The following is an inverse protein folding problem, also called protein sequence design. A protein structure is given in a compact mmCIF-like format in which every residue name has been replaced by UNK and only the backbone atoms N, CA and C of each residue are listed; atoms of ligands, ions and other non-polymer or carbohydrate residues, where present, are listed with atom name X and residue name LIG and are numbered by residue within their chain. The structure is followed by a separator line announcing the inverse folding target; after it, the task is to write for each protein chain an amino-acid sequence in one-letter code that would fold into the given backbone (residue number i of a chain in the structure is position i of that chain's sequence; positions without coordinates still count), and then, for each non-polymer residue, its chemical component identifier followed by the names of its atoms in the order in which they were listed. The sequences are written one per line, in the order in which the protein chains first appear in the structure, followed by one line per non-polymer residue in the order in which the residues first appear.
data_IF_910685370763
#
_entry.id   IF_910685370763
#
_cell.length_a   1.000
_cell.length_b   1.000
_cell.length_c   1.000
_cell.angle_alpha   90.00
_cell.angle_beta   90.00
_cell.angle_gamma   90.00
#
_symmetry.space_group_name_H-M   'P 1'
#
loop_
_entity.id
_entity.type
_entity.pdbx_description
1 polymer ?
#
# COMPACT_ATOMS: atom_id res chain seq x y z
N UNK A 1 -25.87 4.81 -10.00
CA UNK A 1 -24.87 4.37 -9.51
C UNK A 1 -24.43 5.45 -9.22
N UNK A 2 -23.58 5.72 -7.68
CA UNK A 2 -22.52 6.67 -6.87
C UNK A 2 -21.25 6.40 -6.96
N UNK A 3 -20.73 5.96 -8.20
CA UNK A 3 -19.38 5.48 -8.09
C UNK A 3 -18.08 6.80 -8.10
N UNK A 4 -18.47 7.56 -7.68
CA UNK A 4 -17.25 8.64 -7.51
C UNK A 4 -17.19 9.28 -5.98
N UNK A 5 -18.29 8.49 -5.18
CA UNK A 5 -18.92 8.71 -3.94
C UNK A 5 -17.68 7.36 -3.63
N UNK A 6 -18.23 6.48 -3.94
CA UNK A 6 -17.73 4.89 -3.95
C UNK A 6 -16.17 4.53 -3.46
N UNK A 7 -15.48 5.45 -5.05
CA UNK A 7 -14.47 5.10 -5.47
C UNK A 7 -13.73 6.47 -6.31
N UNK A 8 -13.46 7.48 -5.02
CA UNK A 8 -13.10 8.50 -5.52
C UNK A 8 -11.46 7.95 -5.82
N UNK A 9 -10.97 8.70 -6.56
CA UNK A 9 -9.29 9.16 -7.02
C UNK A 9 -8.89 9.81 -5.87
N UNK A 10 -8.71 9.27 -5.11
CA UNK A 10 -7.99 10.32 -3.55
C UNK A 10 -6.65 9.71 -3.81
N UNK A 11 -5.89 10.80 -3.36
CA UNK A 11 -3.81 10.46 -3.69
C UNK A 11 -3.53 10.16 -4.91
N UNK A 12 -4.39 10.37 -6.05
CA UNK A 12 -4.26 9.98 -7.46
C UNK A 12 -2.66 10.25 -7.70
N UNK A 13 -1.99 11.65 -7.57
CA UNK A 13 -0.83 11.89 -8.12
C UNK A 13 0.34 11.03 -7.13
N UNK A 14 -0.02 10.82 -5.66
CA UNK A 14 0.87 9.81 -4.67
C UNK A 14 0.39 8.58 -5.30
N UNK A 15 0.08 7.72 -5.93
CA UNK A 15 0.06 6.68 -5.88
C UNK A 15 0.48 6.46 -7.57
N UNK A 16 -0.10 7.46 -8.12
CA UNK A 16 0.54 7.91 -9.98
C UNK A 16 2.28 7.52 -9.61
N UNK A 17 3.14 8.45 -8.86
CA UNK A 17 4.70 8.53 -8.28
C UNK A 17 4.67 7.21 -8.35
N UNK A 18 4.49 6.93 -7.20
CA UNK A 18 4.80 5.78 -6.60
C UNK A 18 4.59 4.28 -7.35
N UNK A 19 3.71 4.42 -8.05
CA UNK A 19 3.74 3.08 -9.12
C UNK A 19 4.42 3.47 -10.63
N UNK A 20 5.15 4.29 -10.65
CA UNK A 20 5.84 4.69 -11.74
C UNK A 20 6.73 3.75 -11.76
N UNK A 21 7.39 3.59 -12.94
CA UNK A 21 8.14 2.16 -13.11
C UNK A 21 8.36 0.82 -12.83
N UNK A 22 7.19 0.51 -11.35
CA UNK A 22 6.76 -0.79 -11.26
C UNK A 22 5.93 -1.79 -12.10
N UNK A 23 5.51 -2.65 -12.20
CA UNK A 23 5.11 -3.28 -12.90
C UNK A 23 3.10 -3.61 -12.30
N UNK A 24 3.50 -3.62 -10.96
CA UNK A 24 1.94 -3.19 -10.62
C UNK A 24 0.83 -1.87 -11.21
N UNK A 25 -0.19 -2.01 -11.93
CA UNK A 25 -1.00 -0.99 -12.13
C UNK A 25 -1.28 -0.22 -10.79
N UNK A 26 -1.49 1.26 -11.45
CA UNK A 26 -1.82 2.24 -10.54
C UNK A 26 -3.48 1.64 -10.13
N UNK A 27 -4.39 1.19 -10.53
CA UNK A 27 -5.81 0.95 -10.44
C UNK A 27 -5.40 -0.26 -9.03
N UNK A 28 -4.46 -1.23 -9.19
CA UNK A 28 -4.14 -2.45 -8.35
C UNK A 28 -3.95 -1.44 -6.89
N UNK A 29 -2.93 -0.82 -7.32
CA UNK A 29 -2.44 -0.24 -6.00
C UNK A 29 -4.18 0.37 -4.88
N UNK A 30 -4.33 1.50 -5.95
CA UNK A 30 -5.69 1.84 -5.30
C UNK A 30 -6.83 1.30 -4.55
N UNK A 31 -7.19 0.11 -5.75
CA UNK A 31 -7.98 -1.20 -5.01
C UNK A 31 -7.37 -1.65 -3.92
N UNK A 32 -6.59 -1.71 -3.97
CA UNK A 32 -5.86 -2.49 -2.26
C UNK A 32 -6.19 -1.38 -1.01
N UNK A 33 -5.67 -0.06 -1.37
CA UNK A 33 -5.93 1.08 -0.83
C UNK A 33 -7.77 1.03 -0.15
N UNK A 34 -8.35 1.15 -1.36
CA UNK A 34 -9.62 0.80 -1.20
C UNK A 34 -9.92 0.06 -0.56
N UNK A 35 -9.78 -1.26 -0.45
CA UNK A 35 -10.34 -2.39 0.47
C UNK A 35 -9.77 -2.43 1.92
N UNK A 36 -8.39 -1.64 2.14
CA UNK A 36 -8.02 -1.79 3.50
C UNK A 36 -8.64 -0.61 4.50
N UNK A 37 -8.36 0.68 4.06
CA UNK A 37 -8.71 2.06 4.77
C UNK A 37 -10.05 2.77 4.19
N UNK A 38 -10.91 2.50 3.07
CA UNK A 38 -11.54 3.35 2.64
C UNK A 38 -11.31 4.58 2.62
N UNK A 39 -9.88 4.65 2.10
CA UNK A 39 -9.37 6.18 2.24
C UNK A 39 -8.61 7.15 3.25
N UNK A 40 -9.22 6.27 4.35
CA UNK A 40 -8.87 6.76 5.67
C UNK A 40 -7.24 6.69 6.45
N UNK A 41 -6.39 7.29 5.79
CA UNK A 41 -4.74 7.42 6.18
C UNK A 41 -4.31 7.44 7.81
N UNK A 42 -5.64 7.83 8.58
CA UNK A 42 -5.26 7.68 10.30
C UNK A 42 -5.65 5.62 10.92
N UNK A 43 -6.12 4.93 10.11
CA UNK A 43 -6.79 3.48 10.41
C UNK A 43 -5.77 3.27 10.94
N UNK A 44 -6.06 2.35 12.21
CA UNK A 44 -4.90 1.79 13.04
C UNK A 44 -6.34 0.06 12.85
N UNK A 45 -5.44 -1.06 12.65
CA UNK A 45 -6.19 -2.39 13.04
C UNK A 45 -5.65 -2.55 14.41
N UNK A 46 -6.59 -3.23 15.30
CA UNK A 46 -6.11 -4.10 16.54
C UNK A 46 -5.17 -4.58 16.70
N UNK A 47 -4.64 -5.33 15.22
CA UNK A 47 -3.65 -5.94 15.39
C UNK A 47 -2.33 -5.43 15.08
N UNK A 48 -2.28 -3.84 14.53
CA UNK A 48 -1.24 -2.84 14.41
C UNK A 48 -0.88 -2.56 13.05
N UNK A 49 -1.55 -3.60 11.85
CA UNK A 49 -1.69 -2.50 10.42
C UNK A 49 -2.23 -0.96 10.97
N UNK A 50 -1.44 -0.10 9.79
CA UNK A 50 -2.01 1.21 9.99
C UNK A 50 -1.67 1.78 8.43
N UNK A 51 -2.84 2.79 8.26
CA UNK A 51 -2.70 3.73 7.34
C UNK A 51 -3.28 3.25 5.66
N UNK A 52 -3.33 4.17 4.65
CA UNK A 52 -4.24 4.08 3.77
C UNK A 52 -3.78 2.32 2.99
N UNK A 53 -2.91 1.88 3.29
CA UNK A 53 -2.26 0.58 2.67
C UNK A 53 -2.51 -0.42 4.12
N UNK A 54 -2.53 -0.32 5.01
CA UNK A 54 -2.95 -1.04 6.32
C UNK A 54 -1.63 -1.74 6.40
N UNK A 55 -0.35 -1.21 6.47
CA UNK A 55 0.85 -1.79 6.69
C UNK A 55 1.06 -2.21 7.53
N UNK A 56 1.42 -3.54 8.27
CA UNK A 56 2.49 -3.80 9.16
C UNK A 56 3.64 -3.49 9.98
N UNK A 57 3.98 -2.78 10.70
CA UNK A 57 5.32 -2.19 11.35
C UNK A 57 6.57 -3.20 11.12
N UNK A 58 6.54 -4.37 10.78
CA UNK A 58 7.24 -5.44 10.42
C UNK A 58 7.78 -5.92 8.80
N UNK A 59 6.47 -5.58 8.17
CA UNK A 59 6.14 -5.52 7.03
C UNK A 59 6.79 -4.08 6.75
N UNK A 60 6.88 -3.20 7.09
CA UNK A 60 7.18 -1.49 6.66
C UNK A 60 8.83 -1.75 6.74
N UNK A 61 9.42 -2.13 8.07
CA UNK A 61 10.73 -2.48 8.06
C UNK A 61 11.54 -3.26 7.41
N UNK A 62 10.83 -4.39 6.59
CA UNK A 62 11.45 -5.38 5.92
C UNK A 62 11.39 -4.53 4.69
N UNK A 63 10.22 -3.73 3.86
CA UNK A 63 10.06 -3.12 2.85
C UNK A 63 11.34 -2.14 2.75
N UNK A 64 11.44 -1.27 3.70
CA UNK A 64 12.36 0.12 3.62
C UNK A 64 13.49 -0.60 3.39
N UNK A 65 13.84 -1.37 4.29
CA UNK A 65 15.08 -1.88 4.20
C UNK A 65 15.69 -2.63 2.44
N UNK A 66 14.79 -3.53 2.21
CA UNK A 66 15.02 -4.03 0.49
C UNK A 66 14.85 -2.91 -0.13
N UNK A 67 13.81 -1.92 -0.23
CA UNK A 67 14.12 -0.55 -1.32
C UNK A 67 14.65 0.47 -1.24
N UNK A 68 15.66 0.69 -0.10
CA UNK A 68 16.39 1.55 0.51
C UNK A 68 15.60 2.86 0.98
N UNK A 69 13.92 2.38 0.82
CA UNK A 69 13.52 3.70 1.27
C UNK A 69 13.85 4.84 2.84
N UNK A 70 14.50 5.97 2.41
CA UNK A 70 14.75 7.04 3.36
C UNK A 70 13.94 7.12 3.97
N UNK A 71 14.19 7.67 5.46
CA UNK A 71 13.15 8.59 6.39
C UNK A 71 11.95 7.66 7.26
N UNK A 72 12.29 6.47 6.89
CA UNK A 72 11.60 5.69 8.08
C UNK A 72 12.02 5.41 8.69
N UNK A 73 11.74 5.38 10.31
CA UNK A 73 12.52 5.52 11.56
C UNK A 73 11.81 5.14 12.73
N UNK A 74 9.84 5.03 12.60
CA UNK A 74 8.47 4.76 13.44
C UNK A 74 7.62 4.20 12.91
N UNK A 75 6.85 3.81 13.72
CA UNK A 75 5.42 2.93 13.20
C UNK A 75 4.29 4.17 13.12
N UNK A 76 4.99 5.35 13.33
CA UNK A 76 3.86 6.45 13.34
C UNK A 76 3.38 7.25 12.48
N UNK A 77 4.72 7.03 11.48
CA UNK A 77 4.76 7.26 9.85
C UNK A 77 3.84 7.09 9.30
N UNK A 78 3.80 5.60 9.60
CA UNK A 78 2.62 5.08 9.01
C UNK A 78 1.14 5.31 8.23
N UNK A 79 0.88 6.30 9.38
CA UNK A 79 -0.09 7.24 9.00
C UNK A 79 -0.44 8.46 8.17
N UNK A 80 1.07 8.77 7.62
CA UNK A 80 1.04 9.89 6.53
C UNK A 80 0.92 8.93 5.38
N UNK A 81 0.42 9.50 4.50
CA UNK A 81 -0.30 9.19 3.24
C UNK A 81 1.08 9.08 2.23
N UNK A 82 1.72 9.53 2.36
CA UNK A 82 2.86 9.44 1.14
C UNK A 82 4.28 8.23 1.80
N UNK A 83 4.15 8.48 2.91
CA UNK A 83 5.31 7.39 3.67
C UNK A 83 4.48 5.95 3.55
N UNK A 84 2.91 5.89 3.58
CA UNK A 84 2.26 4.80 3.99
C UNK A 84 2.39 4.26 2.40
N UNK A 85 1.82 5.14 1.18
CA UNK A 85 1.69 4.71 -0.45
C UNK A 85 3.59 4.06 -0.43
N UNK A 86 3.98 4.95 -0.60
CA UNK A 86 5.38 4.99 -1.05
C UNK A 86 5.84 3.26 -0.18
N UNK A 87 5.84 2.86 0.76
CA UNK A 87 6.08 1.56 1.60
C UNK A 87 4.54 0.48 0.73
N UNK A 88 3.78 0.76 0.79
CA UNK A 88 2.82 -0.13 0.56
C UNK A 88 2.87 -0.66 -0.42
N UNK A 89 2.76 0.42 -1.52
CA UNK A 89 3.15 -0.10 -3.24
C UNK A 89 4.69 -0.31 -3.18
N UNK A 90 5.39 -0.50 -2.93
CA UNK A 90 6.82 -1.33 -2.98
C UNK A 90 6.83 -2.42 -2.45
N UNK A 91 5.65 -2.81 -1.16
CA UNK A 91 5.60 -4.12 -0.66
C UNK A 91 4.37 -4.59 -1.75
N UNK A 92 3.69 -4.10 -2.30
CA UNK A 92 2.47 -4.73 -3.27
C UNK A 92 3.93 -5.00 -4.66
N UNK A 93 4.68 -4.28 -4.85
CA UNK A 93 5.06 -5.10 -6.14
C UNK A 93 6.07 -6.08 -5.94
N UNK A 94 6.89 -5.94 -4.87
CA UNK A 94 7.49 -7.55 -3.85
C UNK A 94 6.65 -8.61 -4.29
N UNK A 95 5.80 -8.61 -3.51
CA UNK A 95 4.51 -9.90 -3.59
C UNK A 95 4.10 -9.98 -5.03
N UNK A 96 3.37 -9.04 -5.38
CA UNK A 96 3.16 -9.30 -7.16
C UNK A 96 3.97 -10.21 -7.93
N UNK A 97 5.85 -9.46 -7.84
CA UNK A 97 6.66 -9.90 -8.70
C UNK A 97 7.23 -11.89 -8.36
N UNK A 98 7.09 -11.85 -6.62
CA UNK A 98 7.31 -13.09 -5.88
C UNK A 98 6.27 -13.78 -6.75
N UNK A 99 4.65 -13.97 -6.91
CA UNK A 99 3.89 -14.61 -7.69
C UNK A 99 3.76 -14.72 -8.94
N UNK A 100 4.69 -14.20 -9.59
CA UNK A 100 5.03 -14.06 -10.92
C UNK A 100 3.77 -13.08 -11.79
N UNK A 101 3.56 -12.33 -11.40
CA UNK A 101 2.65 -10.70 -11.74
C UNK A 101 0.97 -11.55 -11.80
N UNK A 102 0.76 -12.36 -10.82
CA UNK A 102 -0.79 -12.72 -10.80
C UNK A 102 -1.15 -12.00 -9.71
N UNK A 103 -2.12 -11.21 -10.00
CA UNK A 103 -3.02 -10.02 -8.97
C UNK A 103 -3.75 -11.33 -8.25
N UNK A 104 -4.30 -12.01 -8.50
CA UNK A 104 -5.14 -12.94 -7.68
C UNK A 104 -4.15 -13.48 -6.33
N UNK A 105 -3.05 -14.19 -6.73
CA UNK A 105 -2.14 -14.72 -5.77
C UNK A 105 -1.83 -13.53 -4.92
N UNK A 106 -0.99 -12.23 -5.38
CA UNK A 106 -0.53 -11.72 -4.38
C UNK A 106 -1.46 -10.44 -3.79
N UNK A 107 -2.47 -10.44 -4.34
CA UNK A 107 -4.13 -10.16 -3.10
C UNK A 107 -3.67 -10.75 -2.11
N UNK A 108 -3.47 -12.05 -2.12
CA UNK A 108 -4.15 -13.30 -1.42
C UNK A 108 -2.60 -12.80 -0.33
N UNK A 109 -1.59 -13.28 -0.87
CA UNK A 109 -0.46 -13.01 -0.25
C UNK A 109 -0.40 -12.07 0.79
N UNK A 110 -0.74 -10.42 -0.15
CA UNK A 110 -0.16 -9.15 0.66
C UNK A 110 -1.25 -8.93 1.76
N UNK A 111 -2.60 -10.07 2.46
CA UNK A 111 -3.24 -10.08 3.10
C UNK A 111 -3.01 -10.56 4.37
N UNK A 112 -3.16 -11.92 3.82
CA UNK A 112 -2.36 -12.95 4.58
C UNK A 112 -0.77 -13.45 5.31
N UNK A 113 -0.07 -12.39 4.42
CA UNK A 113 1.57 -12.78 4.72
C UNK A 113 1.97 -13.75 4.00
#
# INVERSE_FOLDING_TARGET
DHLEERFPLAYNDLFKRYTSGKEIPQSYAMAIARQESAWNPKVKSPVGASGLMQIMPGTATHTVKMFSIPGYSSPGQLLDPETNINIGTSYLQYVYQQFGNNRIFSSAAYNAG
#
